data_IF_699603500392
#
_entry.id   IF_699603500392
#
_cell.length_a   1.000
_cell.length_b   1.000
_cell.length_c   1.000
_cell.angle_alpha   90.00
_cell.angle_beta   90.00
_cell.angle_gamma   90.00
#
_symmetry.space_group_name_H-M   'P 1'
#
loop_
_entity.id
_entity.type
_entity.pdbx_description
1 polymer ?
#
# COMPACT_ATOMS: atom_id res chain seq x y z
N UNK A 1 -11.90 -24.08 3.94
CA UNK A 1 -10.77 -22.50 3.77
C UNK A 1 -10.66 -22.63 2.44
N UNK A 2 -11.22 -21.20 2.04
CA UNK A 2 -11.11 -20.34 0.88
C UNK A 2 -9.66 -20.28 0.42
N UNK A 3 -8.83 -20.05 1.14
CA UNK A 3 -7.07 -19.55 0.64
C UNK A 3 -6.24 -20.44 1.07
N UNK A 4 -5.99 -21.70 0.79
CA UNK A 4 -5.11 -22.45 1.10
C UNK A 4 -4.10 -22.66 1.22
N UNK A 5 -2.65 -22.99 1.48
CA UNK A 5 -1.49 -22.43 0.67
C UNK A 5 -1.53 -23.00 -0.39
N UNK A 6 -2.24 -24.44 -0.53
CA UNK A 6 -2.23 -24.72 -1.82
C UNK A 6 -2.41 -23.70 -3.08
N UNK A 7 -3.70 -23.26 -2.91
CA UNK A 7 -4.00 -21.86 -3.66
C UNK A 7 -3.34 -21.16 -3.92
N UNK A 8 -2.46 -20.75 -2.54
CA UNK A 8 -1.84 -19.79 -2.41
C UNK A 8 -0.35 -20.08 -3.39
N UNK A 9 0.03 -21.08 -3.50
CA UNK A 9 1.21 -21.48 -4.29
C UNK A 9 0.83 -21.65 -5.43
N UNK A 10 0.26 -21.82 -5.74
CA UNK A 10 -0.78 -21.93 -7.00
C UNK A 10 -1.07 -20.85 -7.63
N UNK A 11 -1.26 -19.46 -7.40
CA UNK A 11 -1.62 -18.41 -7.41
C UNK A 11 -0.34 -17.75 -7.80
N UNK A 12 0.85 -18.18 -6.65
CA UNK A 12 2.38 -17.99 -7.16
C UNK A 12 2.78 -17.77 -8.24
N UNK A 13 2.85 -19.39 -8.72
CA UNK A 13 2.81 -19.93 -9.91
C UNK A 13 2.39 -19.09 -11.05
N UNK A 14 1.13 -19.04 -11.31
CA UNK A 14 0.07 -17.80 -11.50
C UNK A 14 0.61 -16.82 -12.35
N UNK A 15 1.38 -15.63 -11.13
CA UNK A 15 2.17 -15.07 -11.52
C UNK A 15 3.60 -14.40 -12.79
N UNK A 16 3.80 -15.73 -12.77
CA UNK A 16 4.21 -16.26 -13.51
C UNK A 16 4.39 -16.43 -15.09
N UNK A 17 3.16 -16.37 -15.14
CA UNK A 17 2.68 -16.76 -16.71
C UNK A 17 2.80 -15.38 -17.54
N UNK A 18 2.94 -16.10 -18.67
CA UNK A 18 3.16 -15.10 -19.99
C UNK A 18 2.00 -14.55 -20.28
N UNK A 19 0.83 -15.32 -20.25
CA UNK A 19 -0.71 -14.55 -20.35
C UNK A 19 -0.83 -13.94 -19.48
N UNK A 20 -1.13 -12.34 -19.26
CA UNK A 20 -1.75 -11.13 -19.00
C UNK A 20 -2.75 -11.50 -17.65
N UNK A 21 -4.01 -12.29 -18.94
CA UNK A 21 -4.91 -12.88 -18.09
C UNK A 21 -4.63 -13.40 -16.66
N UNK A 22 -4.15 -14.60 -17.39
CA UNK A 22 -3.38 -15.56 -16.30
C UNK A 22 -2.92 -14.66 -15.38
N UNK A 23 -2.23 -14.34 -15.19
CA UNK A 23 -1.65 -13.31 -14.28
C UNK A 23 -2.42 -12.43 -13.58
N UNK A 24 -3.52 -11.75 -13.87
CA UNK A 24 -4.58 -11.70 -13.20
C UNK A 24 -5.70 -12.06 -12.53
N UNK A 25 -5.91 -12.95 -13.30
CA UNK A 25 -5.99 -14.37 -12.41
C UNK A 25 -6.07 -14.51 -10.65
N UNK A 26 -4.58 -14.98 -11.20
CA UNK A 26 -3.41 -15.13 -9.47
C UNK A 26 -3.98 -14.03 -8.97
N UNK A 27 -3.36 -13.12 -9.42
CA UNK A 27 -3.79 -11.36 -9.16
C UNK A 27 -4.69 -10.95 -8.08
N UNK A 28 -5.61 -11.66 -8.72
CA UNK A 28 -7.25 -11.30 -7.86
C UNK A 28 -6.99 -12.46 -6.78
N UNK A 29 -6.70 -13.56 -6.95
CA UNK A 29 -6.61 -14.28 -5.95
C UNK A 29 -5.74 -14.15 -4.52
N UNK A 30 -4.68 -13.05 -4.76
CA UNK A 30 -3.73 -12.51 -3.96
C UNK A 30 -4.59 -11.43 -3.15
N UNK A 31 -5.25 -10.56 -4.27
CA UNK A 31 -6.02 -9.50 -3.80
C UNK A 31 -7.09 -10.25 -2.42
N UNK A 32 -7.87 -10.71 -3.02
CA UNK A 32 -8.91 -11.00 -2.28
C UNK A 32 -8.66 -11.71 -0.89
N UNK A 33 -7.51 -12.94 -1.02
CA UNK A 33 -7.04 -13.30 0.17
C UNK A 33 -6.55 -12.22 1.53
N UNK A 34 -5.79 -11.26 0.77
CA UNK A 34 -5.43 -10.41 1.76
C UNK A 34 -6.42 -8.77 2.47
N UNK A 35 -7.78 -9.39 1.46
CA UNK A 35 -8.71 -8.92 2.12
C UNK A 35 -10.17 -10.05 2.67
N UNK A 36 -9.07 -11.08 2.77
CA UNK A 36 -10.00 -11.71 3.53
C UNK A 36 -10.50 -11.31 5.19
N UNK A 37 -11.56 -11.93 5.18
CA UNK A 37 -12.21 -11.74 7.11
C UNK A 37 -10.89 -11.67 7.91
N UNK A 38 -11.03 -10.48 8.72
CA UNK A 38 -10.01 -10.08 9.78
C UNK A 38 -10.52 -10.93 10.97
N UNK A 39 -9.61 -11.09 11.25
CA UNK A 39 -9.90 -11.94 12.98
C UNK A 39 -10.28 -13.08 13.06
N UNK A 40 -10.51 -13.78 12.16
CA UNK A 40 -10.62 -15.18 12.07
C UNK A 40 -9.67 -16.41 11.57
N UNK A 41 -9.83 -17.43 12.22
CA UNK A 41 -8.97 -18.76 11.61
C UNK A 41 -8.02 -18.84 10.37
N UNK A 42 -8.78 -18.20 9.77
CA UNK A 42 -8.76 -18.48 8.27
C UNK A 42 -8.00 -17.61 7.54
N UNK A 43 -7.42 -16.07 8.67
CA UNK A 43 -6.33 -15.16 7.88
C UNK A 43 -5.31 -15.48 8.53
N UNK A 44 -5.16 -16.21 9.80
CA UNK A 44 -3.51 -16.97 10.42
C UNK A 44 -2.71 -17.01 9.25
N UNK A 45 -3.22 -18.29 8.37
CA UNK A 45 -2.35 -18.57 7.29
C UNK A 45 -2.01 -18.33 6.37
N UNK A 46 -3.23 -17.25 5.70
CA UNK A 46 -2.63 -16.10 4.82
C UNK A 46 -1.73 -15.30 5.36
N UNK A 47 -1.88 -14.67 6.22
CA UNK A 47 -0.37 -14.14 7.02
C UNK A 47 0.98 -14.50 6.70
N UNK A 48 0.45 -16.38 7.56
CA UNK A 48 1.62 -16.93 7.66
C UNK A 48 2.57 -16.89 6.47
N UNK A 49 1.89 -17.14 5.08
CA UNK A 49 2.14 -17.49 3.99
C UNK A 49 3.01 -16.67 3.63
N UNK A 50 2.28 -15.28 3.64
CA UNK A 50 2.60 -14.09 2.95
C UNK A 50 4.30 -13.65 3.54
N UNK A 51 4.12 -13.83 5.03
CA UNK A 51 5.59 -13.54 5.65
C UNK A 51 6.72 -14.44 5.34
N UNK A 52 6.12 -15.69 5.16
CA UNK A 52 6.91 -16.39 4.66
C UNK A 52 7.72 -16.42 3.25
N UNK A 53 6.74 -15.76 2.58
CA UNK A 53 6.95 -15.90 0.53
C UNK A 53 6.88 -14.72 -0.20
N UNK A 54 7.20 -13.64 1.29
CA UNK A 54 7.11 -12.38 0.32
C UNK A 54 8.33 -11.88 -0.41
N UNK A 55 9.44 -12.57 -0.28
CA UNK A 55 10.21 -12.19 -1.72
C UNK A 55 10.54 -12.65 -2.67
N UNK A 56 9.79 -13.96 -2.34
CA UNK A 56 9.12 -14.75 -3.98
C UNK A 56 7.52 -13.89 -4.81
N UNK A 57 7.13 -13.33 -4.01
CA UNK A 57 5.66 -12.49 -4.38
C UNK A 57 6.50 -11.08 -4.86
N UNK A 58 7.40 -10.94 -4.30
CA UNK A 58 7.83 -9.08 -4.83
C UNK A 58 8.62 -9.22 -5.82
N UNK A 59 9.35 -10.57 -5.82
CA UNK A 59 10.81 -11.05 -7.54
C UNK A 59 9.15 -11.33 -8.84
N UNK A 60 8.10 -12.24 -8.10
CA UNK A 60 7.46 -12.45 -9.02
C UNK A 60 6.31 -11.57 -9.61
N UNK A 61 6.18 -9.82 -9.05
CA UNK A 61 5.93 -9.07 -9.55
C UNK A 61 6.54 -7.84 -10.11
N UNK A 62 7.55 -7.94 -9.95
CA UNK A 62 8.20 -6.77 -10.01
C UNK A 62 8.81 -6.20 -11.45
N UNK A 63 8.46 -7.24 -12.52
CA UNK A 63 8.86 -6.95 -13.41
C UNK A 63 7.53 -7.07 -14.09
N UNK A 64 6.40 -6.62 -13.82
CA UNK A 64 4.37 -6.58 -14.28
C UNK A 64 4.30 -5.21 -15.09
N UNK A 65 4.26 -5.21 -15.99
CA UNK A 65 3.82 -3.98 -16.65
C UNK A 65 2.27 -3.56 -17.10
N UNK A 66 1.57 -4.65 -16.72
CA UNK A 66 0.14 -4.54 -16.90
C UNK A 66 -0.58 -3.96 -15.67
N UNK A 67 -1.20 -2.57 -16.13
CA UNK A 67 -2.00 -1.62 -15.03
C UNK A 67 -2.47 -1.75 -14.05
N UNK A 68 -3.70 -2.69 -14.48
CA UNK A 68 -4.60 -3.71 -13.96
C UNK A 68 -3.99 -4.35 -12.57
N UNK A 69 -3.12 -4.91 -13.40
CA UNK A 69 -2.17 -6.38 -11.96
C UNK A 69 -1.01 -5.13 -10.81
N UNK A 70 -0.80 -4.49 -11.44
CA UNK A 70 0.11 -3.46 -10.68
C UNK A 70 -0.65 -2.84 -9.75
N UNK A 71 -2.02 -2.26 -9.93
CA UNK A 71 -2.61 -1.73 -9.26
C UNK A 71 -3.30 -3.03 -8.45
N UNK A 72 -3.80 -4.32 -8.24
CA UNK A 72 -3.74 -5.14 -7.95
C UNK A 72 -2.98 -5.82 -6.44
N UNK A 73 -1.44 -5.99 -7.41
CA UNK A 73 -0.72 -5.75 -6.70
C UNK A 73 0.13 -5.08 -5.07
N UNK A 74 -0.31 -3.89 -5.97
CA UNK A 74 -0.15 -2.31 -4.67
C UNK A 74 -1.41 -2.26 -4.03
N UNK A 75 -2.95 -2.72 -4.14
CA UNK A 75 -3.86 -3.00 -3.35
C UNK A 75 -3.58 -4.32 -2.25
N UNK A 76 -2.74 -5.14 -2.61
CA UNK A 76 -2.56 -6.54 -2.11
C UNK A 76 -1.24 -6.16 -0.48
N UNK A 77 -0.45 -5.80 -1.57
CA UNK A 77 0.78 -5.19 -0.52
C UNK A 77 0.41 -4.42 0.50
N UNK A 78 -0.72 -3.33 0.47
CA UNK A 78 -1.17 -2.20 1.32
C UNK A 78 -2.56 -2.77 2.26
N UNK A 79 -2.84 -3.72 2.01
CA UNK A 79 -3.82 -4.53 2.80
C UNK A 79 -3.48 -5.42 3.44
N UNK A 80 -2.15 -5.66 3.27
CA UNK A 80 -0.85 -6.83 3.95
C UNK A 80 -0.68 -6.00 5.34
N UNK A 81 0.27 -4.84 4.61
CA UNK A 81 1.03 -3.69 5.16
C UNK A 81 -0.07 -3.16 6.67
N UNK A 82 -1.06 -2.23 5.77
CA UNK A 82 -1.96 -1.74 6.79
C UNK A 82 -2.79 -2.15 7.88
N UNK A 83 -2.32 -3.78 7.89
CA UNK A 83 -3.04 -4.84 8.84
C UNK A 83 -2.01 -5.05 9.59
N UNK A 84 -0.89 -5.14 9.06
CA UNK A 84 0.62 -5.54 10.27
C UNK A 84 0.48 -4.09 10.96
N UNK A 85 0.79 -2.82 10.33
CA UNK A 85 1.74 -1.72 10.95
C UNK A 85 0.47 -0.95 12.00
N UNK A 86 -1.00 -0.95 12.01
CA UNK A 86 -2.20 -0.40 12.47
C UNK A 86 -2.13 -1.24 13.72
N UNK A 87 -1.38 -2.37 13.79
CA UNK A 87 -1.23 -3.05 15.82
C UNK A 87 -3.00 -3.85 16.16
N UNK A 88 -3.60 -3.51 15.57
CA UNK A 88 -5.25 -3.90 16.17
C UNK A 88 -5.41 -5.59 16.43
N UNK A 89 -4.45 -5.90 15.37
CA UNK A 89 -4.60 -7.63 15.46
C UNK A 89 -3.64 -8.67 15.37
N UNK A 90 -2.46 -7.62 15.75
CA UNK A 90 -1.24 -8.59 16.35
C UNK A 90 -1.50 -9.19 17.26
N UNK A 91 -2.47 -8.91 18.57
CA UNK A 91 -2.69 -9.69 19.70
C UNK A 91 -3.76 -10.44 19.75
N UNK A 92 -4.41 -11.31 18.40
CA UNK A 92 -4.97 -11.84 18.21
C UNK A 92 -4.53 -13.41 17.42
N UNK A 93 -3.27 -13.44 16.80
CA UNK A 93 -2.71 -13.83 16.00
C UNK A 93 -1.53 -14.75 17.33
N UNK A 94 -1.41 -15.24 17.64
CA UNK A 94 -0.25 -16.24 17.74
C UNK A 94 0.37 -17.08 17.25
N UNK A 95 1.14 -16.58 16.69
CA UNK A 95 1.97 -17.39 15.77
C UNK A 95 3.48 -17.28 15.56
N UNK A 96 4.17 -18.28 15.76
CA UNK A 96 5.90 -18.54 15.74
C UNK A 96 6.27 -17.68 14.06
N UNK A 97 5.40 -17.45 13.13
CA UNK A 97 6.09 -17.30 11.93
C UNK A 97 5.94 -15.68 11.91
N UNK A 98 4.77 -15.24 12.46
CA UNK A 98 4.38 -13.58 12.59
C UNK A 98 5.34 -13.19 13.73
N UNK A 99 6.68 -12.62 13.41
CA UNK A 99 6.96 -11.85 14.18
C UNK A 99 7.46 -10.61 13.76
N UNK A 100 8.33 -9.63 14.54
CA UNK A 100 8.10 -8.54 14.71
C UNK A 100 9.25 -8.18 13.03
N UNK A 101 10.11 -9.14 13.64
CA UNK A 101 11.80 -9.19 12.34
C UNK A 101 11.02 -9.33 11.03
N UNK A 102 10.11 -10.71 10.98
CA UNK A 102 9.40 -10.60 9.80
C UNK A 102 8.48 -10.15 9.55
N UNK A 103 7.87 -9.10 10.41
CA UNK A 103 6.84 -8.14 9.72
C UNK A 103 7.68 -6.75 9.19
N UNK A 104 8.66 -6.77 9.43
CA UNK A 104 9.90 -5.42 9.10
C UNK A 104 10.34 -5.82 8.17
N UNK A 105 10.25 -6.87 7.60
CA UNK A 105 10.78 -8.04 6.81
C UNK A 105 9.69 -7.72 5.11
N UNK A 106 8.34 -7.67 5.81
CA UNK A 106 7.38 -7.70 4.95
C UNK A 106 6.89 -6.33 4.04
N UNK A 107 7.08 -5.57 5.00
CA UNK A 107 7.14 -3.76 4.89
C UNK A 107 8.19 -3.30 4.64
N UNK A 108 9.51 -3.58 4.69
CA UNK A 108 10.94 -3.19 3.75
C UNK A 108 10.72 -3.96 1.98
N UNK A 109 9.94 -4.80 2.26
CA UNK A 109 9.71 -5.63 0.70
C UNK A 109 8.77 -4.92 -0.41
N UNK A 110 7.60 -4.16 0.27
CA UNK A 110 6.75 -3.50 -0.07
C UNK A 110 7.21 -2.23 -0.38
N UNK A 111 7.83 -1.40 0.37
CA UNK A 111 8.39 -0.26 0.10
C UNK A 111 9.41 -0.63 -1.21
N UNK A 112 10.36 -1.07 -1.40
CA UNK A 112 11.20 -1.11 -2.59
C UNK A 112 10.12 -1.41 -3.86
N UNK A 113 8.95 -2.48 -3.45
CA UNK A 113 7.90 -2.71 -4.58
C UNK A 113 7.94 -1.38 -5.13
N UNK A 114 7.07 -0.25 -3.73
CA UNK A 114 6.39 0.93 -4.12
C UNK A 114 7.21 1.62 -4.90
N UNK A 115 8.39 1.82 -4.75
CA UNK A 115 9.77 2.78 -5.37
C UNK A 115 10.30 2.64 -6.67
N UNK A 116 10.02 1.14 -6.77
CA UNK A 116 10.87 0.57 -8.38
C UNK A 116 9.39 1.04 -9.00
N UNK A 117 8.00 1.10 -8.92
CA UNK A 117 6.82 1.56 -9.64
C UNK A 117 7.31 3.45 -9.63
N UNK A 118 7.73 3.63 -9.10
CA UNK A 118 8.18 5.43 -9.17
C UNK A 118 8.61 6.22 -10.94
N UNK A 119 8.82 4.92 -11.54
CA UNK A 119 9.50 5.28 -12.77
C UNK A 119 8.35 4.94 -14.24
N UNK A 120 7.10 4.78 -13.80
CA UNK A 120 6.13 4.33 -14.57
C UNK A 120 4.95 4.93 -14.11
N UNK A 121 5.23 6.41 -13.06
CA UNK A 121 4.03 7.07 -12.52
C UNK A 121 3.18 7.87 -13.63
N UNK A 122 3.64 7.67 -15.12
CA UNK A 122 2.57 8.12 -15.97
C UNK A 122 1.44 7.65 -16.15
N UNK A 123 1.34 6.48 -15.35
CA UNK A 123 -0.78 5.38 -15.75
C UNK A 123 -1.05 6.05 -14.88
N UNK A 124 -2.11 6.47 -14.93
CA UNK A 124 -3.14 7.05 -14.28
C UNK A 124 -3.10 5.78 -13.01
N UNK A 125 -3.79 4.62 -13.42
CA UNK A 125 -4.05 3.14 -12.71
C UNK A 125 -2.82 3.21 -11.37
N UNK A 126 -1.58 3.32 -12.09
CA UNK A 126 -0.28 2.96 -11.06
C UNK A 126 -0.61 4.16 -9.89
N UNK A 127 -0.84 5.60 -10.50
CA UNK A 127 -0.47 6.14 -9.46
C UNK A 127 -1.82 6.45 -8.58
N UNK A 128 -3.03 5.66 -8.90
CA UNK A 128 -4.22 5.66 -7.63
C UNK A 128 -4.03 4.21 -7.18
N UNK A 129 -3.40 3.75 -7.50
CA UNK A 129 -2.24 2.62 -6.67
C UNK A 129 -1.51 3.02 -5.76
N UNK A 130 -0.38 4.27 -6.04
CA UNK A 130 0.74 4.19 -5.23
C UNK A 130 0.23 5.23 -4.55
N UNK A 131 -0.89 6.09 -4.17
CA UNK A 131 -1.69 7.25 -3.43
C UNK A 131 -2.40 6.24 -2.50
N UNK A 132 -3.07 5.24 -2.86
CA UNK A 132 -4.03 4.67 -1.82
C UNK A 132 -2.85 3.64 -1.08
N UNK A 133 -2.01 3.57 -1.11
CA UNK A 133 -0.86 2.17 -0.53
C UNK A 133 0.03 3.44 0.36
N UNK A 134 0.17 4.53 -0.04
CA UNK A 134 1.20 5.83 1.14
C UNK A 134 0.52 5.61 2.90
N UNK A 135 -0.45 5.73 3.08
CA UNK A 135 -0.93 5.77 4.64
C UNK A 135 -0.52 5.00 5.54
N UNK A 136 -0.36 4.00 5.25
CA UNK A 136 0.58 2.68 5.39
C UNK A 136 1.94 2.80 5.82
N UNK A 137 2.73 3.72 5.40
CA UNK A 137 4.53 4.17 5.34
C UNK A 137 4.95 5.70 5.91
N UNK A 138 6.05 5.59 6.56
CA UNK A 138 5.75 6.96 7.12
C UNK A 138 7.15 7.34 5.98
N UNK A 139 7.10 7.00 4.89
CA UNK A 139 8.25 7.44 3.51
C UNK A 139 8.26 8.31 3.00
N UNK A 140 9.11 9.42 3.56
CA UNK A 140 8.90 10.95 2.83
C UNK A 140 8.96 11.00 1.72
N UNK A 141 9.39 10.28 0.84
CA UNK A 141 8.76 10.10 -0.54
C UNK A 141 7.66 10.19 -1.08
N UNK A 142 6.99 9.69 -0.50
CA UNK A 142 5.11 9.82 -1.22
C UNK A 142 4.55 10.79 -1.07
N UNK A 143 5.34 11.89 -0.10
CA UNK A 143 4.77 13.20 -0.44
C UNK A 143 4.78 13.63 -1.49
N UNK A 144 6.09 13.30 -2.16
CA UNK A 144 6.65 13.58 -4.01
C UNK A 144 5.58 13.18 -4.96
N UNK A 145 5.21 11.64 -4.69
CA UNK A 145 4.64 10.89 -5.51
C UNK A 145 3.16 11.45 -5.45
N UNK A 146 2.27 12.15 -4.41
CA UNK A 146 1.09 12.60 -3.99
C UNK A 146 0.69 14.05 -4.72
N UNK A 147 1.88 14.77 -4.60
CA UNK A 147 2.18 16.16 -5.33
C UNK A 147 2.03 16.31 -6.73
N UNK A 148 2.72 14.89 -7.42
CA UNK A 148 2.62 14.27 -8.71
C UNK A 148 1.30 13.97 -9.16
N UNK A 149 0.59 13.02 -8.11
CA UNK A 149 -0.90 12.17 -8.78
C UNK A 149 -1.60 13.80 -8.67
N UNK A 150 -1.63 14.40 -8.18
CA UNK A 150 -2.23 15.61 -7.74
C UNK A 150 -2.19 16.52 -9.15
N UNK A 151 -1.23 16.52 -9.67
CA UNK A 151 -1.35 17.49 -11.19
C UNK A 151 -1.28 16.99 -12.08
N UNK A 152 -1.44 15.69 -12.28
CA UNK A 152 -2.41 14.61 -12.82
C UNK A 152 -3.68 14.43 -13.06
N UNK A 153 -4.55 13.76 -11.55
CA UNK A 153 -5.72 13.47 -11.18
C UNK A 153 -6.28 13.99 -10.50
N UNK A 154 -7.58 14.08 -10.91
CA UNK A 154 -8.71 14.67 -10.03
C UNK A 154 -9.87 13.95 -9.48
N UNK A 155 -10.07 12.60 -10.17
CA UNK A 155 -10.95 11.94 -9.84
C UNK A 155 -11.10 11.52 -8.09
N UNK A 156 -12.35 12.10 -7.88
CA UNK A 156 -13.08 11.53 -6.03
C UNK A 156 -12.34 10.51 -5.44
N UNK A 157 -11.74 9.57 -6.32
CA UNK A 157 -11.16 8.22 -5.33
C UNK A 157 -9.96 8.46 -5.09
N UNK A 158 -9.35 9.06 -5.97
CA UNK A 158 -8.12 9.23 -5.51
C UNK A 158 -7.45 10.54 -4.74
N UNK A 159 -8.38 11.94 -4.62
CA UNK A 159 -8.81 12.77 -3.32
C UNK A 159 -8.96 12.28 -2.09
N UNK A 160 -9.96 10.85 -2.27
CA UNK A 160 -10.45 10.51 -1.15
C UNK A 160 -9.18 10.21 -0.47
N UNK A 161 -8.18 9.39 -1.10
CA UNK A 161 -7.00 8.32 -0.49
C UNK A 161 -6.20 9.50 0.08
N UNK A 162 -6.18 9.81 -0.82
CA UNK A 162 -5.14 10.79 -0.20
C UNK A 162 -5.29 11.94 0.90
N UNK A 163 -6.41 12.40 0.75
CA UNK A 163 -7.17 13.40 1.94
C UNK A 163 -7.27 11.99 3.16
N UNK A 164 -7.41 10.72 2.84
CA UNK A 164 -7.40 10.03 4.50
C UNK A 164 -5.78 10.07 4.68
N UNK A 165 -5.25 9.82 4.12
CA UNK A 165 -3.22 9.74 4.25
C UNK A 165 -3.16 10.63 5.24
N UNK A 166 -3.20 12.31 4.48
CA UNK A 166 -2.92 13.15 5.41
C UNK A 166 -3.66 13.58 6.54
N UNK A 167 -4.99 12.93 6.89
CA UNK A 167 -5.38 13.32 8.05
C UNK A 167 -4.94 11.89 9.06
N UNK A 168 -4.84 10.83 8.25
CA UNK A 168 -4.03 9.82 9.46
C UNK A 168 -2.41 10.23 9.63
N UNK A 169 -2.05 10.37 9.14
CA UNK A 169 -0.16 11.01 9.32
C UNK A 169 -0.26 11.94 10.12
N UNK A 170 -1.20 13.27 10.35
CA UNK A 170 -1.30 13.90 11.18
C UNK A 170 -1.11 13.67 12.06
N UNK A 171 -2.56 12.84 12.53
CA UNK A 171 -2.99 12.37 13.55
C UNK A 171 -1.60 11.75 14.23
N UNK A 172 -1.01 10.37 13.80
CA UNK A 172 -0.01 9.33 14.26
C UNK A 172 0.96 10.34 14.89
N UNK A 173 1.34 11.32 13.78
CA UNK A 173 2.23 12.75 14.09
C UNK A 173 2.30 13.12 15.81
N UNK A 174 0.93 13.51 15.76
CA UNK A 174 0.45 14.40 16.71
C UNK A 174 0.61 13.52 18.31
N UNK A 175 0.08 11.89 18.09
CA UNK A 175 -0.20 10.90 19.00
C UNK A 175 1.05 10.57 19.37
N UNK A 176 2.12 10.99 18.64
CA UNK A 176 4.07 10.59 18.93
C UNK A 176 3.75 9.19 18.97
N UNK A 177 2.56 8.65 18.38
CA UNK A 177 2.87 7.05 18.19
C UNK A 177 3.96 6.59 16.71
N UNK A 178 3.99 7.86 15.88
CA UNK A 178 4.98 7.09 14.43
C UNK A 178 5.34 8.58 13.87
N UNK A 179 6.58 8.65 13.92
CA UNK A 179 6.91 10.13 13.06
C UNK A 179 6.91 9.70 11.32
N UNK A 180 5.41 10.60 11.29
CA UNK A 180 5.18 10.55 9.89
C UNK A 180 5.76 12.13 9.70
N UNK A 181 6.69 11.59 9.19
CA UNK A 181 7.87 12.84 8.25
C UNK A 181 7.27 13.77 7.21
N UNK A 182 6.70 14.89 7.40
CA UNK A 182 6.87 15.93 5.92
C UNK A 182 7.64 16.91 6.21
N UNK A 183 8.59 17.14 4.97
CA UNK A 183 9.58 18.37 5.22
C UNK A 183 8.90 19.57 4.81
N UNK A 184 9.01 20.42 5.15
CA UNK A 184 8.76 21.91 4.64
C UNK A 184 8.43 22.31 3.06
N UNK A 185 9.09 21.18 2.45
CA UNK A 185 9.80 21.60 1.32
C UNK A 185 8.54 21.13 0.57
N UNK A 186 8.37 19.66 1.25
CA UNK A 186 7.00 18.82 0.71
C UNK A 186 6.11 19.21 0.84
N UNK A 187 5.85 19.73 2.36
CA UNK A 187 4.77 20.31 2.64
C UNK A 187 4.06 21.41 1.98
N UNK A 188 5.55 22.55 1.31
CA UNK A 188 4.38 23.77 0.81
C UNK A 188 3.99 23.22 -0.61
N UNK A 189 4.94 22.41 -1.39
CA UNK A 189 4.65 21.65 -2.60
C UNK A 189 3.15 21.13 -2.77
N UNK A 190 3.33 20.28 -1.50
CA UNK A 190 1.74 19.57 -1.59
C UNK A 190 0.77 20.71 -1.76
N UNK A 191 0.87 21.65 -0.45
CA UNK A 191 -0.27 22.41 -0.16
C UNK A 191 -0.52 23.49 -1.42
N UNK A 192 0.76 23.97 -2.24
CA UNK A 192 0.44 24.99 -3.50
C UNK A 192 -0.43 24.16 -4.47
N UNK A 193 -0.50 22.83 -4.53
CA UNK A 193 -1.12 21.83 -6.26
C UNK A 193 -2.75 22.27 -5.16
N UNK A 194 -2.63 21.61 -3.44
CA UNK A 194 -4.13 21.68 -3.48
C UNK A 194 -4.74 22.77 -3.47
N UNK A 195 -4.36 24.03 -2.99
CA UNK A 195 -4.92 25.88 -3.34
C UNK A 195 -5.16 25.47 -4.68
N UNK A 196 -4.21 25.59 -6.01
CA UNK A 196 -3.71 25.80 -6.93
C UNK A 196 -5.24 25.12 -8.00
N UNK A 197 -5.75 23.72 -7.13
CA UNK A 197 -6.72 23.00 -8.18
C UNK A 197 -7.90 23.25 -6.53
N UNK A 198 -8.03 23.95 -5.76
CA UNK A 198 -8.37 23.99 -5.29
C UNK A 198 -9.60 23.00 -4.58
N UNK A 199 -8.84 22.03 -4.30
CA UNK A 199 -9.14 20.16 -3.87
C UNK A 199 -8.80 20.29 -2.31
N UNK A 200 -9.16 19.21 -1.79
CA UNK A 200 -8.96 18.98 -0.29
C UNK A 200 -8.73 19.90 0.70
N UNK A 201 -9.72 21.16 1.13
CA UNK A 201 -9.68 22.29 1.15
C UNK A 201 -9.45 21.87 3.18
N UNK A 202 -9.78 21.45 3.57
CA UNK A 202 -10.23 20.94 4.97
C UNK A 202 -8.53 20.43 5.49
N UNK A 203 -7.70 19.53 4.06
CA UNK A 203 -6.76 18.78 4.50
C UNK A 203 -5.06 19.95 3.89
N UNK A 204 -5.66 20.38 3.51
CA UNK A 204 -4.52 22.09 3.00
C UNK A 204 -4.85 22.70 4.02
N UNK A 205 -5.54 23.12 5.07
CA UNK A 205 -5.40 23.79 6.06
C UNK A 205 -4.51 23.34 7.29
N UNK A 206 -4.96 21.81 6.90
CA UNK A 206 -3.55 20.80 8.36
C UNK A 206 -2.57 21.01 7.72
N UNK A 207 -2.50 21.12 6.65
CA UNK A 207 -0.82 21.16 6.25
C UNK A 207 -0.20 22.33 6.33
N UNK A 208 -1.45 23.48 6.59
CA UNK A 208 -0.65 24.85 7.06
C UNK A 208 -0.14 24.63 8.39
N UNK A 209 -0.89 24.02 9.40
CA UNK A 209 -0.63 24.11 10.51
C UNK A 209 -0.41 23.22 11.15
N UNK A 210 0.75 22.01 10.12
CA UNK A 210 1.87 20.68 10.47
C UNK A 210 2.64 20.96 10.79
N UNK A 211 3.48 21.34 12.15
CA UNK A 211 4.91 21.39 12.46
C UNK A 211 5.85 20.26 12.86
#
# INVERSE_FOLDING_TARGET
>A
MKYTKEVLDEALEGLRNEDVKERRVAATVFMKAACAELGTANTKHVKEWFVSNIEDYITAIKDETDSENIWRHLYTTQQFCARYIQGAYLFIINSEIITEENEKNVEEKAKEYVNSLRKIQKNPKVLQGIASFFWVYEESFVWDIFTEVLKKKKDKLTLSHIGIAIRQCRRLSEENDRNAYISDEQRKNLLEVLEKQNVLKNEAEMLKDWK
#
